data_IF_400522026839
#
_entry.id   IF_400522026839
#
_cell.length_a   1.000
_cell.length_b   1.000
_cell.length_c   1.000
_cell.angle_alpha   90.00
_cell.angle_beta   90.00
_cell.angle_gamma   90.00
#
_symmetry.space_group_name_H-M   'P 1'
#
loop_
_entity.id
_entity.type
_entity.pdbx_description
1 polymer ?
#
# COMPACT_ATOMS: atom_id res chain seq x y z
N UNK A 1 13.63 -10.97 -12.78
CA UNK A 1 12.19 -9.98 -12.69
C UNK A 1 12.27 -10.93 -10.98
N UNK A 2 11.85 -10.10 -10.05
CA UNK A 2 11.69 -10.36 -8.54
C UNK A 2 10.01 -10.58 -8.77
N UNK A 3 9.76 -11.68 -8.51
CA UNK A 3 8.18 -12.41 -7.64
C UNK A 3 8.49 -12.10 -6.36
N UNK A 4 7.26 -11.43 -5.90
CA UNK A 4 6.72 -11.12 -5.08
C UNK A 4 5.35 -11.57 -4.73
N UNK A 5 5.23 -12.96 -4.06
CA UNK A 5 4.20 -13.44 -3.81
C UNK A 5 3.72 -13.99 -2.09
N UNK A 6 2.45 -13.01 -2.01
CA UNK A 6 2.19 -12.38 -0.86
C UNK A 6 0.88 -12.01 -1.00
N UNK A 7 0.25 -10.88 0.01
CA UNK A 7 -0.84 -10.19 0.31
C UNK A 7 -1.13 -8.91 -0.39
N UNK A 8 -1.79 -8.42 -0.86
CA UNK A 8 -2.36 -6.99 -0.76
C UNK A 8 -3.84 -6.60 -0.41
N UNK A 9 -3.54 -5.52 0.28
CA UNK A 9 -4.53 -5.44 1.11
C UNK A 9 -4.98 -3.82 1.32
N UNK A 10 -6.11 -3.72 2.07
CA UNK A 10 -6.48 -1.82 2.05
C UNK A 10 -5.96 -1.74 3.41
N UNK A 11 -4.88 -0.90 3.94
CA UNK A 11 -4.93 -0.06 5.25
C UNK A 11 -6.16 1.08 5.22
N UNK A 12 -6.82 0.57 6.04
CA UNK A 12 -8.09 1.88 6.67
C UNK A 12 -7.12 2.79 7.71
N UNK A 13 -6.58 3.66 7.43
CA UNK A 13 -6.15 4.53 8.06
C UNK A 13 -6.60 5.85 8.90
N UNK A 14 -7.15 5.73 10.52
CA UNK A 14 -7.96 6.55 11.12
C UNK A 14 -7.59 8.16 10.18
N UNK A 15 -8.31 9.15 9.90
CA UNK A 15 -8.22 10.58 9.61
C UNK A 15 -9.35 11.42 10.06
N UNK A 16 -9.22 12.62 9.57
CA UNK A 16 -10.43 13.48 10.10
C UNK A 16 -11.19 14.37 8.56
N UNK A 17 -12.32 14.73 8.27
CA UNK A 17 -12.91 14.95 7.60
C UNK A 17 -12.36 16.55 7.20
N UNK A 18 -13.05 16.87 6.35
CA UNK A 18 -13.15 18.44 6.36
C UNK A 18 -14.11 19.44 6.87
N UNK A 19 -15.26 18.41 7.49
CA UNK A 19 -16.35 19.18 8.69
C UNK A 19 -15.47 18.21 9.92
N UNK A 20 -14.54 18.07 10.03
CA UNK A 20 -13.91 17.27 11.40
C UNK A 20 -14.33 16.09 12.37
N UNK A 21 -14.85 15.14 11.28
CA UNK A 21 -15.61 14.06 11.67
C UNK A 21 -14.58 12.94 11.58
N UNK A 22 -14.45 11.84 12.54
CA UNK A 22 -13.56 10.64 12.30
C UNK A 22 -13.95 10.03 11.07
N UNK A 23 -12.88 9.51 10.37
CA UNK A 23 -13.33 8.81 9.02
C UNK A 23 -11.96 7.72 9.01
N UNK A 24 -12.29 7.06 7.80
CA UNK A 24 -11.34 6.27 7.36
C UNK A 24 -10.75 6.11 5.66
N UNK A 25 -9.26 6.61 5.47
CA UNK A 25 -8.80 6.73 4.59
C UNK A 25 -8.06 5.20 4.32
N UNK A 26 -8.26 5.30 2.76
CA UNK A 26 -7.91 3.54 2.22
C UNK A 26 -6.30 4.09 1.84
N UNK A 27 -5.52 3.37 2.00
CA UNK A 27 -3.74 3.35 1.37
C UNK A 27 -4.24 1.49 1.19
N UNK A 28 -3.64 1.53 -0.21
CA UNK A 28 -3.05 0.36 -0.84
C UNK A 28 -1.86 -0.64 0.30
N UNK A 29 -1.94 -1.35 0.49
CA UNK A 29 -0.92 -1.72 1.56
C UNK A 29 -0.89 -3.56 1.32
N UNK A 30 0.14 -3.99 2.48
CA UNK A 30 0.15 -5.09 2.40
C UNK A 30 2.16 -5.16 2.44
N UNK A 31 2.64 -6.07 2.92
CA UNK A 31 4.42 -6.39 3.84
C UNK A 31 5.08 -6.32 2.04
N UNK A 32 4.13 -7.54 1.47
CA UNK A 32 4.80 -8.10 -0.12
C UNK A 32 4.29 -7.38 -1.02
N UNK A 33 3.22 -6.72 -0.85
CA UNK A 33 2.91 -5.39 -2.29
C UNK A 33 3.51 -4.24 -2.42
N UNK A 34 3.95 -3.87 -0.71
CA UNK A 34 4.81 -2.55 -0.64
C UNK A 34 5.93 -2.70 -1.04
N UNK A 35 6.49 -4.23 -0.89
CA UNK A 35 7.81 -4.81 -1.62
C UNK A 35 8.05 -4.46 -3.03
N UNK A 36 7.03 -5.06 -3.27
CA UNK A 36 7.12 -4.96 -4.94
C UNK A 36 6.89 -4.06 -5.67
N UNK A 37 6.21 -2.60 -5.29
CA UNK A 37 5.91 -1.30 -5.42
C UNK A 37 7.48 -0.63 -4.95
N UNK A 38 7.54 -0.86 -4.18
CA UNK A 38 9.35 -0.42 -3.98
C UNK A 38 10.49 -0.71 -4.45
N UNK A 39 10.66 -2.17 -4.96
CA UNK A 39 11.63 -2.92 -5.82
C UNK A 39 11.57 -2.26 -7.49
N UNK A 40 9.75 -1.42 -7.81
CA UNK A 40 9.59 -0.58 -9.17
C UNK A 40 9.95 0.70 -9.11
N UNK A 41 9.87 1.35 -7.51
CA UNK A 41 10.38 2.73 -7.35
C UNK A 41 12.08 3.05 -7.94
N UNK A 42 12.88 1.59 -7.61
CA UNK A 42 13.76 1.38 -7.53
C UNK A 42 15.07 1.03 -8.63
N UNK A 43 14.14 0.79 -9.56
CA UNK A 43 13.90 0.59 -11.20
C UNK A 43 14.43 -1.31 -11.07
N UNK A 44 13.99 -1.93 -10.47
CA UNK A 44 14.20 -3.02 -9.92
C UNK A 44 12.93 -3.73 -10.94
N UNK A 45 13.35 -4.92 -11.78
CA UNK A 45 12.38 -5.68 -12.42
C UNK A 45 11.54 -6.41 -11.49
N UNK A 46 10.19 -5.72 -10.93
CA UNK A 46 9.23 -6.42 -10.30
C UNK A 46 7.59 -7.10 -10.61
N UNK A 47 7.20 -8.16 -9.75
CA UNK A 47 6.03 -8.46 -10.46
C UNK A 47 5.46 -10.02 -9.49
#
# INVERSE_FOLDING_TARGET
>A
MILCCGEALIDMLPRTTTAGEPAFAPYVGGAVFNTAIALGRLGAPAG
#
